data_IF_019667330606
#
_entry.id   IF_019667330606
#
_cell.length_a   1.000
_cell.length_b   1.000
_cell.length_c   1.000
_cell.angle_alpha   90.00
_cell.angle_beta   90.00
_cell.angle_gamma   90.00
#
_symmetry.space_group_name_H-M   'P 1'
#
loop_
_entity.id
_entity.type
_entity.pdbx_description
1 polymer ?
#
# COMPACT_ATOMS: atom_id res chain seq x y z
N UNK A 1 -32.14 -15.35 0.28
CA UNK A 1 -32.08 -14.78 1.29
C UNK A 1 -30.13 -13.85 0.90
N UNK A 2 -30.20 -13.17 1.06
CA UNK A 2 -28.78 -12.08 1.16
C UNK A 2 -28.57 -12.32 2.85
N UNK A 3 -27.29 -12.75 2.68
CA UNK A 3 -26.72 -12.93 4.13
C UNK A 3 -26.20 -11.76 4.44
N UNK A 4 -26.24 -10.86 4.20
CA UNK A 4 -25.06 -9.21 4.41
C UNK A 4 -24.86 -8.59 3.12
N UNK A 5 -24.74 -7.32 3.20
CA UNK A 5 -23.92 -6.51 2.26
C UNK A 5 -22.46 -6.11 2.87
N UNK A 6 -21.87 -6.09 1.45
CA UNK A 6 -20.05 -5.43 1.85
C UNK A 6 -20.13 -3.91 1.23
N UNK A 7 -20.24 -2.52 2.32
CA UNK A 7 -19.69 -1.24 1.38
C UNK A 7 -18.77 -1.34 1.35
N UNK A 8 -18.00 -0.98 -0.07
CA UNK A 8 -16.18 -0.66 -0.53
C UNK A 8 -16.48 0.59 -0.56
N UNK A 9 -15.73 1.49 0.15
CA UNK A 9 -15.20 3.24 -0.01
C UNK A 9 -14.00 3.14 -0.51
N UNK A 10 -13.64 3.19 -1.54
CA UNK A 10 -12.57 3.58 -2.49
C UNK A 10 -12.10 4.86 -2.54
N UNK A 11 -10.95 5.39 -2.26
CA UNK A 11 -10.35 6.29 -1.95
C UNK A 11 -11.32 7.54 -1.53
N UNK A 12 -11.45 7.28 0.10
CA UNK A 12 -12.58 7.69 1.15
C UNK A 12 -11.79 8.62 2.11
N UNK A 13 -9.75 9.18 1.73
CA UNK A 13 -9.34 10.65 2.28
C UNK A 13 -10.04 11.37 1.70
N UNK A 14 -10.09 10.88 0.01
CA UNK A 14 -10.75 12.19 -0.89
C UNK A 14 -11.87 13.13 -0.23
N UNK A 15 -12.81 12.31 0.67
CA UNK A 15 -14.28 12.35 1.00
C UNK A 15 -14.19 13.40 2.45
N UNK A 16 -13.37 12.84 3.00
CA UNK A 16 -12.84 13.52 4.16
C UNK A 16 -12.24 14.74 4.07
N UNK A 17 -11.12 14.72 2.80
CA UNK A 17 -10.40 15.98 2.43
C UNK A 17 -11.57 17.44 2.07
N UNK A 18 -12.27 17.24 1.47
CA UNK A 18 -13.86 17.93 1.02
C UNK A 18 -14.27 18.29 1.94
N UNK A 19 -14.73 17.54 2.92
CA UNK A 19 -15.42 17.98 4.43
C UNK A 19 -14.84 18.83 4.88
N UNK A 20 -13.31 18.44 5.42
CA UNK A 20 -12.23 19.46 5.96
C UNK A 20 -12.11 20.31 5.48
N UNK A 21 -12.36 20.56 4.11
CA UNK A 21 -12.40 22.03 3.36
C UNK A 21 -13.67 22.95 3.46
N UNK A 22 -14.84 22.03 4.10
CA UNK A 22 -16.37 22.84 3.77
C UNK A 22 -17.11 22.47 2.57
N UNK A 23 -16.58 22.19 2.02
CA UNK A 23 -16.71 21.58 0.53
C UNK A 23 -17.49 20.15 0.36
N UNK A 24 -17.48 20.10 1.35
CA UNK A 24 -18.55 18.49 1.35
C UNK A 24 -19.47 18.29 2.14
N UNK A 25 -19.76 16.65 2.27
CA UNK A 25 -20.98 16.49 3.56
C UNK A 25 -20.29 16.56 4.68
N UNK A 26 -21.15 15.91 5.61
CA UNK A 26 -20.69 16.08 7.35
C UNK A 26 -19.92 15.29 7.20
N UNK A 27 -18.49 14.94 7.77
CA UNK A 27 -17.65 13.44 8.43
C UNK A 27 -19.03 12.99 9.47
N UNK A 28 -19.87 13.45 9.60
CA UNK A 28 -21.23 12.61 10.95
C UNK A 28 -21.55 11.42 9.84
N UNK A 29 -21.59 11.26 8.91
CA UNK A 29 -22.13 10.24 7.59
C UNK A 29 -21.24 8.90 7.89
N UNK A 30 -20.03 9.08 8.43
CA UNK A 30 -18.72 7.90 8.21
C UNK A 30 -19.13 7.31 9.88
N UNK A 31 -19.47 8.20 10.92
CA UNK A 31 -20.24 7.88 11.91
C UNK A 31 -21.07 6.91 12.00
N UNK A 32 -22.28 7.43 11.28
CA UNK A 32 -23.81 7.08 11.25
C UNK A 32 -23.68 5.51 10.54
N UNK A 33 -22.46 5.34 9.57
CA UNK A 33 -22.52 4.31 8.68
C UNK A 33 -21.66 2.87 9.69
N UNK A 34 -20.68 3.78 10.40
CA UNK A 34 -19.97 2.59 11.22
C UNK A 34 -21.08 2.35 12.45
N UNK A 35 -21.84 3.13 12.99
CA UNK A 35 -23.05 2.79 13.53
C UNK A 35 -23.97 1.68 13.26
N UNK A 36 -24.14 2.18 12.23
CA UNK A 36 -25.12 1.12 11.37
C UNK A 36 -24.09 0.07 11.21
N UNK A 37 -23.10 -0.28 10.73
CA UNK A 37 -22.53 -1.53 10.63
C UNK A 37 -22.79 -2.04 12.13
N UNK A 38 -21.97 -1.36 13.13
CA UNK A 38 -21.94 -2.28 14.40
C UNK A 38 -23.28 -2.83 14.76
N UNK A 39 -24.34 -2.05 14.61
CA UNK A 39 -25.92 -2.82 15.07
C UNK A 39 -26.47 -3.77 13.90
N UNK A 40 -25.70 -3.60 12.53
CA UNK A 40 -25.91 -4.75 11.98
C UNK A 40 -25.71 -6.36 12.13
N UNK A 41 -25.43 -6.69 13.27
CA UNK A 41 -24.44 -7.66 14.09
C UNK A 41 -23.64 -8.53 12.57
N UNK A 42 -22.84 -8.33 12.13
CA UNK A 42 -22.20 -8.78 11.28
C UNK A 42 -22.85 -8.80 9.69
N UNK A 43 -24.30 -8.71 9.45
CA UNK A 43 -24.34 -8.50 8.40
C UNK A 43 -24.23 -6.82 7.73
N UNK A 44 -23.87 -6.17 7.78
CA UNK A 44 -23.25 -5.36 7.33
C UNK A 44 -21.80 -4.99 7.54
N UNK A 45 -20.63 -5.13 6.44
CA UNK A 45 -19.80 -4.54 6.62
C UNK A 45 -19.27 -3.37 5.78
N UNK A 46 -18.33 -2.57 6.68
CA UNK A 46 -17.79 -1.26 5.53
C UNK A 46 -16.25 -1.37 5.99
N UNK A 47 -16.44 -1.18 4.31
CA UNK A 47 -14.29 -0.96 4.49
C UNK A 47 -14.04 0.39 3.79
N UNK A 48 -13.47 1.01 4.29
CA UNK A 48 -12.97 2.47 3.67
C UNK A 48 -10.99 2.21 3.57
N UNK A 49 -11.04 2.44 1.87
CA UNK A 49 -9.51 2.25 1.76
C UNK A 49 -9.22 4.08 1.98
N UNK A 50 -7.98 4.11 1.96
CA UNK A 50 -7.01 5.10 2.66
C UNK A 50 -5.57 5.46 1.95
N UNK A 51 -5.46 6.32 1.32
CA UNK A 51 -3.57 6.08 0.96
C UNK A 51 -2.75 6.33 2.00
N UNK A 52 -3.27 7.12 2.94
CA UNK A 52 -2.45 7.60 4.07
C UNK A 52 -3.24 7.19 5.61
N UNK A 53 -2.60 7.23 6.61
CA UNK A 53 -3.55 7.15 7.75
C UNK A 53 -4.51 8.16 8.18
N UNK A 54 -5.52 8.00 8.35
CA UNK A 54 -6.53 9.27 8.78
C UNK A 54 -5.97 9.97 9.97
N UNK A 55 -4.87 9.84 10.99
CA UNK A 55 -4.15 11.16 11.54
C UNK A 55 -3.60 11.77 10.58
N UNK A 56 -2.80 11.60 9.24
CA UNK A 56 -1.94 12.36 8.47
C UNK A 56 -3.08 13.13 7.50
N UNK A 57 -4.24 12.65 7.62
CA UNK A 57 -5.12 13.93 6.57
C UNK A 57 -5.98 14.41 7.76
N UNK A 58 -5.80 14.38 9.03
CA UNK A 58 -6.32 15.29 10.09
C UNK A 58 -5.20 16.24 10.29
N UNK A 59 -4.29 15.77 10.06
CA UNK A 59 -2.28 16.95 10.58
C UNK A 59 -2.91 18.56 10.29
N UNK A 60 -3.38 18.66 8.96
CA UNK A 60 -3.16 20.05 8.50
C UNK A 60 -4.84 20.62 8.78
N UNK A 61 -5.88 20.08 9.62
CA UNK A 61 -6.94 20.47 10.00
C UNK A 61 -6.72 21.61 11.41
N UNK A 62 -8.01 22.34 11.73
CA UNK A 62 -7.86 23.10 13.22
C UNK A 62 -8.57 21.75 14.09
N UNK A 63 -8.05 22.04 15.40
CA UNK A 63 -8.16 21.06 16.39
C UNK A 63 -9.52 21.10 16.55
N UNK A 64 -10.54 21.62 16.46
CA UNK A 64 -11.84 20.99 16.30
C UNK A 64 -12.06 19.97 15.51
N UNK A 65 -11.85 20.19 14.59
CA UNK A 65 -12.11 19.27 12.90
C UNK A 65 -11.34 18.07 13.23
N UNK A 66 -10.03 18.40 13.81
CA UNK A 66 -9.47 17.10 14.05
C UNK A 66 -9.82 16.20 15.41
N UNK A 67 -10.71 16.43 16.47
CA UNK A 67 -11.39 15.78 17.47
C UNK A 67 -12.21 15.23 16.84
N UNK A 68 -13.06 16.20 16.12
CA UNK A 68 -14.68 15.05 15.51
C UNK A 68 -13.79 14.33 13.97
N UNK A 69 -12.84 14.34 13.96
CA UNK A 69 -12.23 13.01 12.69
C UNK A 69 -11.52 12.01 13.84
N UNK A 70 -10.92 12.21 15.22
CA UNK A 70 -10.87 11.23 15.81
C UNK A 70 -12.18 10.37 16.49
N UNK A 71 -12.84 11.05 16.68
CA UNK A 71 -14.26 10.07 16.94
C UNK A 71 -14.83 9.53 15.86
N UNK A 72 -14.69 10.00 14.72
CA UNK A 72 -15.03 8.55 13.71
C UNK A 72 -13.85 7.62 13.52
N UNK A 73 -12.42 8.17 13.38
CA UNK A 73 -11.78 7.03 13.70
C UNK A 73 -11.73 5.95 14.38
N UNK A 74 -12.19 6.17 15.92
CA UNK A 74 -12.64 5.46 16.89
C UNK A 74 -13.44 4.10 16.72
N UNK A 75 -14.35 4.46 15.80
CA UNK A 75 -15.45 3.51 15.30
C UNK A 75 -14.97 2.70 14.53
N UNK A 76 -13.79 2.84 13.29
CA UNK A 76 -12.99 1.40 12.05
C UNK A 76 -11.92 1.44 12.88
N UNK A 77 -11.66 0.23 12.81
CA UNK A 77 -10.70 -0.83 13.00
C UNK A 77 -9.29 -0.63 11.66
N UNK A 78 -8.42 -0.03 12.38
CA UNK A 78 -6.76 0.22 10.83
C UNK A 78 -6.45 -0.82 10.45
N UNK A 79 -6.60 -0.67 9.71
CA UNK A 79 -5.80 -2.26 8.83
C UNK A 79 -4.66 -1.30 8.01
N UNK A 80 -3.36 -1.53 8.47
CA UNK A 80 -2.33 -0.70 8.02
C UNK A 80 -1.81 -1.42 6.96
N UNK A 81 -2.24 -1.59 5.45
CA UNK A 81 -1.78 -2.11 4.46
C UNK A 81 -0.84 -1.93 3.97
N UNK A 82 0.84 -2.55 4.68
CA UNK A 82 1.85 -1.78 4.25
C UNK A 82 2.40 -3.26 3.52
N UNK A 83 2.70 -2.94 2.39
CA UNK A 83 3.49 -4.07 1.44
C UNK A 83 5.03 -4.81 2.17
N UNK A 84 5.70 -5.85 2.56
CA UNK A 84 6.70 -5.25 2.87
C UNK A 84 8.05 -5.77 1.59
N UNK A 85 9.06 -4.89 2.23
CA UNK A 85 9.88 -4.90 1.25
C UNK A 85 10.15 -6.30 0.39
N UNK A 86 10.46 -7.40 0.79
CA UNK A 86 10.14 -8.53 0.09
C UNK A 86 9.05 -9.24 -0.56
N UNK A 87 7.94 -8.51 -0.17
CA UNK A 87 6.13 -9.10 -1.07
C UNK A 87 6.23 -8.11 -2.34
N UNK A 88 7.11 -6.51 -1.99
CA UNK A 88 7.19 -5.60 -2.97
C UNK A 88 8.25 -6.78 -4.49
N UNK A 89 8.84 -7.09 -3.73
CA UNK A 89 9.90 -7.86 -4.91
C UNK A 89 9.47 -9.27 -5.42
N UNK A 90 8.45 -9.81 -4.60
CA UNK A 90 8.00 -10.86 -5.38
C UNK A 90 6.64 -10.59 -6.33
N UNK A 91 5.71 -9.54 -6.04
CA UNK A 91 5.21 -9.17 -6.91
C UNK A 91 5.89 -8.42 -8.25
N UNK A 92 7.39 -7.76 -8.25
CA UNK A 92 7.85 -7.70 -9.37
C UNK A 92 8.34 -8.55 -9.97
N UNK A 93 8.83 -9.75 -9.18
CA UNK A 93 9.35 -11.21 -9.75
C UNK A 93 7.86 -11.65 -10.44
N UNK A 94 6.70 -11.43 -10.38
CA UNK A 94 5.82 -12.10 -11.07
C UNK A 94 5.21 -11.33 -12.19
N UNK A 95 5.37 -9.81 -11.71
CA UNK A 95 5.04 -8.81 -13.16
C UNK A 95 6.16 -9.20 -14.61
N UNK A 96 7.16 -9.82 -14.44
CA UNK A 96 8.11 -9.53 -15.35
C UNK A 96 8.29 -11.13 -15.84
N UNK A 97 8.17 -11.53 -17.40
CA UNK A 97 7.94 -12.56 -17.91
C UNK A 97 9.42 -12.71 -18.52
N UNK A 98 10.58 -13.88 -18.08
CA UNK A 98 12.03 -14.09 -18.96
C UNK A 98 11.79 -15.24 -19.18
N UNK A 99 12.36 -15.67 -20.50
CA UNK A 99 12.25 -17.04 -20.82
C UNK A 99 13.34 -17.76 -20.31
N UNK A 100 14.52 -16.49 -20.24
CA UNK A 100 15.81 -17.45 -19.38
C UNK A 100 16.61 -16.34 -18.52
N UNK A 101 17.12 -17.40 -17.53
CA UNK A 101 18.00 -16.48 -16.04
C UNK A 101 19.11 -16.89 -16.62
N UNK A 102 20.12 -16.16 -16.58
CA UNK A 102 21.59 -16.16 -16.69
C UNK A 102 22.14 -16.92 -15.36
N UNK A 103 23.34 -17.56 -14.99
CA UNK A 103 23.30 -18.21 -13.72
C UNK A 103 24.21 -17.62 -12.95
N UNK A 104 24.92 -16.48 -13.29
CA UNK A 104 25.24 -15.59 -11.88
C UNK A 104 24.24 -14.90 -11.49
N UNK A 105 22.87 -14.82 -11.78
CA UNK A 105 22.01 -13.88 -11.45
C UNK A 105 21.79 -14.46 -9.75
N UNK A 106 21.58 -15.68 -9.78
CA UNK A 106 21.54 -16.43 -7.91
C UNK A 106 22.68 -16.04 -7.53
N UNK A 107 23.47 -15.80 -7.68
CA UNK A 107 24.56 -15.77 -7.32
C UNK A 107 25.02 -14.13 -6.32
N UNK A 108 24.53 -13.45 -7.28
CA UNK A 108 24.20 -11.75 -7.63
C UNK A 108 23.18 -11.67 -6.04
N UNK A 109 22.19 -12.11 -6.52
CA UNK A 109 21.00 -11.93 -5.36
C UNK A 109 21.66 -12.99 -4.15
N UNK A 110 22.36 -13.24 -3.73
CA UNK A 110 22.45 -13.54 -2.91
C UNK A 110 23.29 -12.99 -1.91
N UNK A 111 24.28 -12.69 -2.97
CA UNK A 111 25.44 -11.47 -2.60
C UNK A 111 24.08 -10.49 -1.60
N UNK A 112 23.58 -10.04 -2.51
CA UNK A 112 22.65 -8.24 -2.17
C UNK A 112 21.68 -8.41 -1.12
N UNK A 113 21.05 -9.86 -1.01
CA UNK A 113 20.25 -10.55 -0.26
C UNK A 113 20.67 -10.30 1.29
N UNK A 114 22.55 -11.00 1.13
CA UNK A 114 23.18 -11.00 2.51
C UNK A 114 23.52 -9.73 2.66
N UNK A 115 23.89 -8.36 1.93
CA UNK A 115 24.27 -7.48 2.97
C UNK A 115 22.97 -6.78 3.16
N UNK A 116 21.76 -6.88 2.43
CA UNK A 116 20.42 -6.10 3.42
C UNK A 116 20.36 -7.20 4.43
N UNK A 117 20.48 -7.99 4.47
CA UNK A 117 19.82 -8.93 6.15
C UNK A 117 21.21 -8.98 7.37
N UNK A 118 22.03 -8.32 6.40
CA UNK A 118 23.07 -7.86 7.68
C UNK A 118 22.46 -6.68 8.36
N UNK A 119 21.95 -5.94 7.95
CA UNK A 119 21.04 -4.51 8.35
C UNK A 119 20.27 -4.68 8.63
N UNK A 120 19.01 -5.59 8.46
CA UNK A 120 17.57 -5.64 8.62
C UNK A 120 17.26 -7.57 8.41
N UNK A 121 17.86 -7.69 10.05
CA UNK A 121 17.52 -9.07 9.84
C UNK A 121 16.27 -9.41 9.53
N UNK A 122 15.30 -8.86 9.68
CA UNK A 122 13.71 -9.51 9.47
C UNK A 122 13.24 -9.20 8.37
N UNK A 123 14.41 -9.59 6.93
CA UNK A 123 14.38 -9.62 5.98
C UNK A 123 14.07 -11.24 5.59
N UNK A 124 12.97 -11.64 4.68
CA UNK A 124 13.02 -12.95 4.80
C UNK A 124 13.87 -14.23 3.96
N UNK A 125 14.18 -15.52 4.39
CA UNK A 125 15.03 -16.21 3.92
C UNK A 125 15.16 -16.53 2.77
N UNK A 126 13.75 -16.17 1.93
CA UNK A 126 13.44 -16.78 0.29
C UNK A 126 13.69 -15.46 -0.30
N UNK A 127 14.08 -14.56 0.53
CA UNK A 127 14.14 -12.78 -0.14
C UNK A 127 14.83 -12.99 -1.62
N UNK A 128 16.73 -13.81 -1.44
CA UNK A 128 17.30 -13.87 -3.00
C UNK A 128 16.64 -14.80 -3.88
N UNK A 129 15.96 -15.77 -3.92
CA UNK A 129 14.69 -16.52 -4.86
C UNK A 129 14.22 -15.17 -5.28
N UNK A 130 13.54 -14.22 -5.09
CA UNK A 130 12.25 -13.02 -5.15
C UNK A 130 13.30 -12.48 -5.87
N UNK A 131 14.66 -12.12 -5.54
CA UNK A 131 15.55 -11.10 -6.49
C UNK A 131 16.06 -12.16 -7.73
N UNK A 132 15.80 -12.93 -7.76
CA UNK A 132 16.71 -13.61 -8.78
C UNK A 132 15.30 -14.03 -10.00
N UNK A 133 14.00 -13.70 -9.43
CA UNK A 133 12.73 -13.80 -10.02
C UNK A 133 12.27 -12.38 -11.12
N UNK A 134 13.53 -11.64 -10.76
CA UNK A 134 13.12 -10.33 -11.47
C UNK A 134 13.95 -9.65 -12.67
N UNK A 135 14.68 -11.23 -12.96
CA UNK A 135 15.76 -10.34 -14.14
C UNK A 135 14.44 -10.48 -15.37
N UNK A 136 15.37 -9.23 -16.14
CA UNK A 136 16.16 -9.14 -16.52
C UNK A 136 16.34 -7.71 -15.87
N UNK A 137 15.42 -7.20 -14.43
CA UNK A 137 16.16 -6.43 -13.97
C UNK A 137 17.71 -6.75 -12.55
N UNK A 138 18.30 -6.04 -12.36
CA UNK A 138 19.91 -6.20 -11.47
C UNK A 138 19.32 -6.40 -9.75
N UNK A 139 19.35 -7.69 -9.34
CA UNK A 139 19.56 -7.37 -8.36
C UNK A 139 19.02 -6.76 -7.20
N UNK A 140 20.45 -5.72 -7.20
CA UNK A 140 20.29 -4.39 -6.25
C UNK A 140 18.91 -3.54 -6.88
N UNK A 141 18.80 -3.78 -8.31
CA UNK A 141 17.48 -2.52 -8.92
C UNK A 141 16.51 -3.32 -8.13
N UNK A 142 16.30 -3.98 -8.67
CA UNK A 142 14.62 -5.01 -7.71
C UNK A 142 14.83 -4.77 -6.39
N UNK A 143 15.70 -4.32 -5.53
CA UNK A 143 15.34 -4.10 -4.11
C UNK A 143 15.36 -2.89 -3.80
N UNK A 144 15.73 -2.03 -4.98
CA UNK A 144 15.55 -0.58 -5.04
C UNK A 144 13.98 0.32 -4.83
N UNK A 145 13.92 -0.42 -6.25
CA UNK A 145 12.27 0.33 -6.74
C UNK A 145 11.58 0.00 -5.57
N UNK A 146 10.78 -0.34 -4.98
CA UNK A 146 10.02 -0.40 -4.32
C UNK A 146 10.64 0.66 -2.77
N UNK A 147 11.56 0.77 -2.15
CA UNK A 147 11.89 1.83 -1.34
C UNK A 147 12.32 3.38 -2.03
N UNK A 148 12.66 3.30 -3.35
CA UNK A 148 12.57 4.58 -4.29
C UNK A 148 11.71 5.18 -4.56
N UNK A 149 10.41 3.97 -4.83
CA UNK A 149 9.37 4.52 -5.56
C UNK A 149 8.27 4.85 -4.19
N UNK A 150 8.67 4.76 -2.67
CA UNK A 150 7.77 5.36 -1.77
C UNK A 150 8.47 6.63 -1.33
N UNK A 151 9.68 7.09 -1.53
CA UNK A 151 10.48 8.17 -1.01
C UNK A 151 10.57 9.25 -2.03
N UNK A 152 9.84 9.02 -3.13
CA UNK A 152 10.31 10.32 -4.19
C UNK A 152 8.41 10.28 -5.39
N UNK A 153 8.01 9.15 -5.26
CA UNK A 153 7.05 9.07 -6.01
C UNK A 153 5.68 9.55 -5.36
N UNK A 154 5.46 9.47 -4.26
CA UNK A 154 4.64 9.37 -3.28
C UNK A 154 3.23 8.24 -3.29
N UNK A 155 3.15 7.92 -4.74
CA UNK A 155 2.62 6.79 -5.37
C UNK A 155 2.72 5.13 -5.59
N UNK A 156 3.87 4.72 -4.37
CA UNK A 156 4.43 3.63 -3.70
C UNK A 156 4.76 2.83 -5.53
N UNK A 157 3.41 1.46 -5.13
CA UNK A 157 3.58 0.51 -6.44
C UNK A 157 3.20 0.84 -7.51
N UNK A 158 2.48 1.63 -7.58
CA UNK A 158 1.79 2.16 -9.26
C UNK A 158 2.99 3.01 -9.98
N UNK A 159 3.94 3.98 -9.33
CA UNK A 159 4.91 4.13 -9.95
C UNK A 159 5.98 3.07 -10.28
N UNK A 160 6.45 2.25 -9.50
CA UNK A 160 7.04 0.85 -9.74
C UNK A 160 6.53 0.31 -11.42
N UNK A 161 5.10 -0.60 -10.70
CA UNK A 161 4.74 -0.96 -12.37
C UNK A 161 4.30 -0.02 -13.63
N UNK A 162 4.63 1.15 -13.04
CA UNK A 162 4.06 2.05 -14.13
C UNK A 162 5.62 1.98 -14.85
N UNK A 163 6.75 1.81 -14.36
CA UNK A 163 7.82 1.83 -14.71
C UNK A 163 8.29 0.68 -15.67
N UNK A 164 7.75 -0.34 -15.19
CA UNK A 164 8.34 -1.81 -15.69
C UNK A 164 7.12 -1.85 -16.82
N UNK A 165 5.91 -1.53 -16.78
CA UNK A 165 4.83 -1.52 -18.50
C UNK A 165 5.24 0.01 -19.10
N UNK A 166 5.72 0.92 -19.08
CA UNK A 166 6.57 1.93 -19.30
C UNK A 166 7.36 1.59 -21.10
N UNK A 167 6.68 2.15 -22.09
CA UNK A 167 7.08 1.56 -23.44
C UNK A 167 7.72 3.17 -23.77
N UNK A 168 8.34 3.92 -23.08
CA UNK A 168 8.73 4.70 -23.39
C UNK A 168 10.45 4.68 -23.58
N UNK A 169 11.27 5.56 -24.36
CA UNK A 169 12.47 5.55 -24.38
C UNK A 169 13.43 4.80 -23.21
N UNK A 170 13.35 5.33 -22.29
CA UNK A 170 13.34 5.32 -21.12
C UNK A 170 12.80 4.15 -19.63
N UNK A 171 11.96 3.48 -19.98
CA UNK A 171 11.39 2.36 -19.57
C UNK A 171 11.52 1.18 -19.54
N UNK A 172 11.43 0.28 -18.90
CA UNK A 172 11.89 -1.12 -18.63
C UNK A 172 11.54 -1.83 -19.89
#
# INVERSE_FOLDING_TARGET
>A
SQDGVLIILDEMGKFLEASALGHGDDVYFFQELAEAAARANGKLVVVGVLHQSFAQYGARLGTDTRDEWAKVQGRYIDLPFVAASDEVVELIGRAIEAERRPDWMLDASNTIADSIRSRRPAVGAKFADALATCWPLHPAMAALLGPISKRQFGQNERSTFGFLASVEPHGF
#
